data_IF_888443586661
#
_entry.id   IF_888443586661
#
_cell.length_a   1.000
_cell.length_b   1.000
_cell.length_c   1.000
_cell.angle_alpha   90.00
_cell.angle_beta   90.00
_cell.angle_gamma   90.00
#
_symmetry.space_group_name_H-M   'P 1'
#
loop_
_entity.id
_entity.type
_entity.pdbx_description
1 polymer ?
#
# COMPACT_ATOMS: atom_id res chain seq x y z
N UNK A 1 11.53 -11.61 16.72
CA UNK A 1 11.32 -10.29 17.41
C UNK A 1 10.27 -9.57 16.77
N UNK A 2 9.33 -9.14 17.22
CA UNK A 2 8.69 -7.78 16.54
C UNK A 2 8.78 -6.84 15.89
N UNK A 3 8.38 -6.44 15.23
CA UNK A 3 8.66 -5.20 14.07
C UNK A 3 8.25 -4.01 15.54
N UNK A 4 9.35 -3.25 15.55
CA UNK A 4 9.95 -2.23 16.47
C UNK A 4 8.25 -0.78 15.98
N UNK A 5 7.81 -1.11 15.20
CA UNK A 5 6.89 -0.06 14.65
C UNK A 5 5.58 -0.51 13.82
N UNK A 6 4.52 -0.37 14.03
CA UNK A 6 3.25 -1.28 12.65
C UNK A 6 3.50 -0.11 11.69
N UNK A 7 2.29 -0.12 10.59
CA UNK A 7 1.96 0.71 9.43
C UNK A 7 1.12 2.17 10.22
N UNK A 8 0.43 1.89 10.91
CA UNK A 8 -0.76 2.83 11.43
C UNK A 8 0.55 3.82 12.38
N UNK A 9 1.54 3.32 12.91
CA UNK A 9 1.91 4.52 13.67
C UNK A 9 2.64 5.74 12.80
N UNK A 10 3.00 7.05 13.44
CA UNK A 10 3.49 8.15 12.42
C UNK A 10 4.38 7.56 11.57
N UNK A 11 5.62 6.69 12.15
CA UNK A 11 6.82 6.07 11.36
C UNK A 11 6.51 5.02 10.41
N UNK A 12 5.65 4.35 10.70
CA UNK A 12 4.93 3.63 9.35
C UNK A 12 4.35 4.69 8.40
N UNK A 13 3.67 5.21 9.06
CA UNK A 13 2.36 6.76 8.13
C UNK A 13 3.29 7.11 7.05
N UNK A 14 4.46 8.13 7.88
CA UNK A 14 5.95 8.93 7.46
C UNK A 14 6.23 7.94 5.96
N UNK A 15 6.70 6.75 6.60
CA UNK A 15 7.43 5.59 5.37
C UNK A 15 6.61 4.94 4.07
N UNK A 16 5.21 4.84 4.51
CA UNK A 16 4.26 4.97 3.61
C UNK A 16 4.31 6.11 2.32
N UNK A 17 4.28 7.67 2.66
CA UNK A 17 4.39 8.97 2.28
C UNK A 17 5.34 8.88 1.17
N UNK A 18 6.87 8.51 1.99
CA UNK A 18 8.01 8.32 1.12
C UNK A 18 8.35 7.30 -0.03
N UNK A 19 7.49 6.01 0.50
CA UNK A 19 7.92 5.48 -0.47
C UNK A 19 6.83 5.62 -1.92
N UNK A 20 5.76 5.83 -1.18
CA UNK A 20 4.52 6.24 -2.69
C UNK A 20 5.13 7.75 -3.80
N UNK A 21 5.78 8.32 -2.82
CA UNK A 21 6.60 9.88 -3.92
C UNK A 21 7.91 9.14 -4.55
N UNK A 22 8.43 8.12 -3.74
CA UNK A 22 9.44 7.47 -4.31
C UNK A 22 9.19 6.63 -5.91
N UNK A 23 8.41 5.60 -5.76
CA UNK A 23 7.60 4.97 -6.52
C UNK A 23 6.53 5.49 -7.60
N UNK A 24 6.31 6.11 -7.90
CA UNK A 24 4.99 7.25 -8.05
C UNK A 24 4.79 8.00 -7.71
N UNK A 25 6.12 8.82 -8.89
CA UNK A 25 6.62 10.33 -9.02
C UNK A 25 5.32 11.07 -9.72
N UNK A 26 4.14 10.58 -9.95
CA UNK A 26 3.47 11.26 -10.72
C UNK A 26 2.14 11.41 -9.96
N UNK A 27 2.13 11.06 -8.54
CA UNK A 27 1.34 11.35 -7.70
C UNK A 27 1.79 12.62 -6.70
N UNK A 28 1.39 13.51 -7.53
CA UNK A 28 2.23 15.10 -6.46
C UNK A 28 1.83 15.26 -5.40
N UNK A 29 0.58 14.69 -5.17
CA UNK A 29 0.05 14.88 -3.33
C UNK A 29 0.10 13.62 -2.70
N UNK A 30 0.87 12.23 -3.64
CA UNK A 30 0.67 11.22 -3.55
C UNK A 30 -0.80 10.31 -2.99
N UNK A 31 -1.32 9.73 -1.88
CA UNK A 31 -2.27 8.82 -1.88
C UNK A 31 -2.97 10.09 -1.03
N UNK A 32 -4.45 9.80 -1.32
CA UNK A 32 -5.93 10.55 -0.70
C UNK A 32 -5.46 10.49 0.83
N UNK A 33 -5.83 11.02 2.12
CA UNK A 33 -5.98 10.81 3.21
C UNK A 33 -6.51 9.61 3.37
N UNK A 34 -7.83 8.67 3.06
CA UNK A 34 -8.50 7.80 3.30
C UNK A 34 -7.93 7.02 2.67
N UNK A 35 -7.27 6.92 1.64
CA UNK A 35 -6.45 5.46 0.53
C UNK A 35 -5.18 5.80 1.81
N UNK A 36 -4.70 6.27 2.21
CA UNK A 36 -3.28 6.66 3.41
C UNK A 36 -3.71 5.71 4.61
N UNK A 37 -4.68 5.84 5.19
CA UNK A 37 -5.50 5.02 6.22
C UNK A 37 -5.04 3.58 6.20
N UNK A 38 -6.93 3.81 5.21
CA UNK A 38 -6.34 2.57 4.82
C UNK A 38 -5.39 0.99 4.27
N UNK A 39 -4.56 1.95 3.44
CA UNK A 39 -3.29 1.00 3.31
C UNK A 39 -2.30 0.83 4.35
N UNK A 40 -1.90 1.68 5.21
CA UNK A 40 -1.61 1.66 6.43
C UNK A 40 -1.98 0.75 6.96
N UNK A 41 -3.35 -0.14 7.18
CA UNK A 41 -4.45 -0.54 7.64
C UNK A 41 -3.97 -2.50 7.08
N UNK A 42 -3.89 -2.50 5.77
CA UNK A 42 -4.03 -3.40 5.05
C UNK A 42 -2.32 -4.07 4.86
N UNK A 43 -1.42 -3.21 4.99
CA UNK A 43 -0.35 -3.21 5.47
C UNK A 43 0.11 -3.85 7.28
N UNK A 44 -0.69 -3.52 8.55
CA UNK A 44 -1.01 -4.34 9.32
C UNK A 44 -2.13 -5.78 9.19
N UNK A 45 -2.18 -6.22 8.18
CA UNK A 45 -2.42 -7.39 7.87
C UNK A 45 -4.41 -7.09 8.36
N UNK A 46 -4.59 -6.11 8.35
CA UNK A 46 -6.09 -5.81 8.77
C UNK A 46 -7.43 -6.71 7.39
N UNK A 47 -8.08 -6.98 6.98
CA UNK A 47 -9.16 -7.40 5.83
C UNK A 47 -10.50 -6.35 6.12
N UNK A 48 -10.31 -5.65 4.58
CA UNK A 48 -10.84 -4.30 4.30
C UNK A 48 -12.00 -4.69 3.40
N UNK A 49 -13.43 -4.22 4.35
CA UNK A 49 -14.24 -3.67 3.09
C UNK A 49 -14.77 -2.43 3.05
N UNK A 50 -14.27 -1.75 1.73
CA UNK A 50 -14.51 -0.58 1.44
C UNK A 50 -14.99 0.01 0.13
N UNK A 51 -16.08 0.55 0.35
CA UNK A 51 -17.02 1.08 -0.45
C UNK A 51 -16.78 2.75 -0.85
N UNK A 52 -16.79 3.05 -1.76
CA UNK A 52 -16.38 3.92 -2.03
C UNK A 52 -16.88 4.20 -3.86
N UNK A 53 -17.33 5.86 -4.33
CA UNK A 53 -17.22 6.28 -5.18
C UNK A 53 -16.76 5.69 -6.39
N UNK A 54 -17.03 5.49 -7.49
CA UNK A 54 -16.33 5.06 -8.88
C UNK A 54 -15.42 6.53 -8.85
N UNK A 55 -14.20 6.36 -9.41
CA UNK A 55 -12.88 7.67 -9.24
C UNK A 55 -12.55 8.05 -7.82
N UNK A 56 -12.77 7.31 -6.73
CA UNK A 56 -12.38 7.29 -5.59
C UNK A 56 -10.83 7.16 -5.34
N UNK A 57 -10.35 6.04 -6.41
CA UNK A 57 -8.59 5.41 -6.55
C UNK A 57 -8.70 4.17 -5.47
N UNK A 58 -10.03 3.58 -5.45
CA UNK A 58 -9.84 2.14 -4.80
C UNK A 58 -8.63 1.53 -5.16
N UNK A 59 -8.22 1.29 -6.63
CA UNK A 59 -7.20 0.71 -7.27
C UNK A 59 -5.83 0.79 -6.17
N UNK A 60 -5.86 1.83 -5.66
CA UNK A 60 -4.50 2.58 -4.62
C UNK A 60 -4.67 1.38 -3.50
N UNK A 61 -5.39 0.89 -2.81
CA UNK A 61 -5.88 0.39 -1.56
C UNK A 61 -5.02 -1.63 -2.16
N UNK A 62 -5.33 -1.73 -2.97
CA UNK A 62 -4.26 -3.53 -3.63
C UNK A 62 -3.26 -3.22 -4.32
N UNK A 63 -3.09 -2.26 -4.99
CA UNK A 63 -1.96 -2.41 -5.64
C UNK A 63 -0.60 -1.56 -4.71
N UNK A 64 -0.91 -0.15 -4.13
CA UNK A 64 0.18 0.12 -3.19
C UNK A 64 0.97 -0.93 -2.31
N UNK A 65 -0.51 -1.30 -1.44
CA UNK A 65 0.68 -1.98 -0.36
C UNK A 65 1.63 -3.60 -1.27
N UNK A 66 1.24 -3.81 -1.99
CA UNK A 66 2.45 -5.11 -2.71
C UNK A 66 3.85 -3.93 -3.63
N UNK A 67 3.17 -2.78 -3.69
CA UNK A 67 4.46 -1.69 -3.94
C UNK A 67 5.38 -1.64 -2.99
N UNK A 68 4.67 -1.16 -1.75
CA UNK A 68 5.39 -0.94 -0.64
C UNK A 68 6.27 -1.87 -0.07
N UNK A 69 5.79 -3.35 0.45
CA UNK A 69 6.15 -4.39 1.00
C UNK A 69 7.71 -4.74 -0.18
N UNK A 70 7.19 -4.85 -1.16
CA UNK A 70 8.40 -5.03 -2.36
C UNK A 70 9.55 -3.84 -1.85
N UNK A 71 9.34 -2.68 -2.51
CA UNK A 71 10.40 -1.38 -1.65
C UNK A 71 11.02 -1.72 -0.71
N UNK A 72 10.43 -2.10 0.61
CA UNK A 72 11.16 -2.62 1.91
C UNK A 72 12.15 -3.29 1.63
N UNK A 73 11.52 -4.79 0.78
CA UNK A 73 12.38 -6.25 1.07
C UNK A 73 13.68 -5.89 0.34
N UNK A 74 13.61 -5.11 -0.84
CA UNK A 74 14.69 -5.00 -1.39
C UNK A 74 15.65 -3.91 -0.91
N UNK A 75 15.38 -3.14 -0.10
CA UNK A 75 16.17 -1.81 0.73
C UNK A 75 15.58 -1.28 1.81
N UNK A 76 15.97 -2.95 2.79
CA UNK A 76 15.40 -2.75 4.53
C UNK A 76 16.39 -1.78 5.11
N UNK A 77 17.52 -1.74 4.76
CA UNK A 77 18.90 -0.73 5.38
C UNK A 77 18.23 0.81 5.15
N UNK A 78 17.08 1.18 4.25
CA UNK A 78 16.89 2.20 3.88
C UNK A 78 15.55 2.70 5.13
N UNK A 79 14.71 1.62 5.53
CA UNK A 79 13.81 1.93 6.74
C UNK A 79 13.67 1.60 7.54
N UNK A 80 12.47 2.16 8.08
CA UNK A 80 12.33 1.66 9.99
C UNK A 80 11.82 0.25 9.82
N UNK A 81 12.05 -0.93 11.33
CA UNK A 81 11.80 -2.06 11.70
C UNK A 81 10.30 -2.39 11.16
N UNK A 82 9.45 -2.04 10.49
CA UNK A 82 8.11 -2.62 10.34
C UNK A 82 7.66 -3.77 10.12
N UNK A 83 6.37 -4.03 9.65
CA UNK A 83 6.21 -5.30 9.53
C UNK A 83 6.33 -5.73 8.03
N UNK A 84 6.97 -6.63 7.62
CA UNK A 84 7.82 -7.05 6.29
C UNK A 84 7.32 -8.38 5.96
N UNK A 85 6.90 -8.65 4.64
CA UNK A 85 6.30 -10.01 4.14
C UNK A 85 7.51 -10.57 2.94
N UNK A 86 8.60 -11.58 3.13
CA UNK A 86 9.93 -11.60 2.40
C UNK A 86 9.16 -12.16 0.89
N UNK A 87 7.82 -12.59 0.68
CA UNK A 87 7.42 -12.67 -1.27
C UNK A 87 6.62 -11.91 -0.74
N UNK A 88 6.32 -11.05 -1.04
CA UNK A 88 4.88 -9.83 -0.79
C UNK A 88 4.36 -10.71 -2.22
N UNK A 89 3.14 -11.05 -2.19
CA UNK A 89 2.25 -11.33 -3.91
C UNK A 89 0.95 -10.51 -3.03
N UNK A 90 -0.26 -10.30 -4.50
CA UNK A 90 -1.75 -10.04 -4.50
C UNK A 90 -1.92 -10.77 -5.45
N UNK A 91 -3.78 -11.30 -5.25
CA UNK A 91 -4.04 -11.46 -6.12
C UNK A 91 -5.18 -10.61 -6.43
N UNK A 92 -5.34 -10.09 -7.55
CA UNK A 92 -7.19 -9.23 -7.70
C UNK A 92 -7.59 -10.10 -9.03
N UNK A 93 -8.90 -10.38 -8.19
CA UNK A 93 -9.81 -10.79 -9.09
C UNK A 93 -11.10 -9.97 -9.23
N UNK A 94 -11.32 -9.79 -10.29
CA UNK A 94 -12.44 -8.61 -10.72
C UNK A 94 -14.03 -9.50 -11.56
N UNK A 95 -14.78 -9.02 -11.70
CA UNK A 95 -15.95 -9.52 -12.33
C UNK A 95 -16.04 -9.91 -13.56
N UNK A 96 -14.92 -8.96 -14.28
CA UNK A 96 -14.88 -8.96 -15.78
C UNK A 96 -13.18 -8.82 -16.39
N UNK A 97 -13.51 -9.61 -17.77
CA UNK A 97 -11.58 -9.79 -18.24
C UNK A 97 -11.45 -7.90 -19.09
N UNK A 98 -12.54 -7.52 -19.08
CA UNK A 98 -11.80 -5.85 -19.38
C UNK A 98 -11.56 -4.92 -18.62
N UNK A 99 -12.19 -5.43 -17.23
CA UNK A 99 -11.78 -4.93 -15.98
C UNK A 99 -10.53 -5.10 -15.42
N UNK A 100 -9.85 -6.72 -15.69
CA UNK A 100 -8.84 -7.01 -15.56
C UNK A 100 -7.46 -6.59 -16.60
N UNK A 101 -7.98 -6.44 -17.27
CA UNK A 101 -6.89 -6.13 -18.37
C UNK A 101 -6.84 -4.26 -18.61
N UNK A 102 -7.51 -3.87 -17.71
CA UNK A 102 -7.64 -1.84 -17.51
C UNK A 102 -8.05 -1.66 -16.12
N UNK A 103 -7.24 -2.38 -15.13
CA UNK A 103 -6.81 -1.61 -14.01
C UNK A 103 -6.05 -0.58 -13.80
N UNK A 104 -6.48 0.11 -13.62
CA UNK A 104 -5.79 1.73 -13.28
C UNK A 104 -5.02 1.44 -12.12
#
# INVERSE_FOLDING_TARGET
MAPQYDWCSPQGRQTITIIVKKLIPEWKNGLYPSQHTLVARILDGQNILCCMATGGGKSALFAVPILILREIVRNRGLYPDLPIRELPQGIVITPTKGLAANIV
#
